data_IF_430906467253
#
_entry.id   IF_430906467253
#
_cell.length_a   1.000
_cell.length_b   1.000
_cell.length_c   1.000
_cell.angle_alpha   90.00
_cell.angle_beta   90.00
_cell.angle_gamma   90.00
#
_symmetry.space_group_name_H-M   'P 1'
#
loop_
_entity.id
_entity.type
_entity.pdbx_description
1 polymer ?
#
# COMPACT_ATOMS: atom_id res chain seq x y z
N UNK A 1 29.28 -0.71 -1.47
CA UNK A 1 29.52 0.24 -0.43
C UNK A 1 28.37 -0.45 0.29
N UNK A 2 29.06 -0.58 2.11
CA UNK A 2 28.25 -1.09 2.79
C UNK A 2 27.67 0.04 3.62
N UNK A 3 26.48 0.12 3.45
CA UNK A 3 25.76 0.85 4.39
C UNK A 3 25.48 0.53 5.55
N UNK A 4 26.23 0.95 6.49
CA UNK A 4 26.38 1.04 7.80
C UNK A 4 24.99 1.20 8.50
N UNK A 5 23.77 1.55 8.87
CA UNK A 5 22.56 1.46 9.49
C UNK A 5 23.04 1.16 10.96
N UNK A 6 23.69 1.96 11.87
CA UNK A 6 23.15 1.45 13.69
C UNK A 6 21.79 1.77 13.94
N UNK A 7 20.59 1.19 13.68
CA UNK A 7 19.51 1.62 14.28
C UNK A 7 19.50 0.90 15.61
N UNK A 8 19.19 1.61 16.64
CA UNK A 8 19.14 0.99 17.94
C UNK A 8 17.73 1.40 18.46
N UNK A 9 16.83 0.46 17.72
CA UNK A 9 15.67 0.95 17.80
C UNK A 9 15.12 -0.77 18.26
N UNK A 10 14.96 -1.00 19.12
CA UNK A 10 13.81 -2.29 19.41
C UNK A 10 12.58 -2.27 19.12
N UNK A 11 12.37 -3.50 18.01
CA UNK A 11 11.61 -3.88 17.10
C UNK A 11 10.30 -4.07 17.44
N UNK A 12 10.16 -4.61 19.04
CA UNK A 12 9.52 -5.07 19.44
C UNK A 12 8.32 -3.87 20.50
N UNK A 13 8.98 -2.83 20.82
CA UNK A 13 8.67 -1.06 20.90
C UNK A 13 8.59 -0.29 19.88
N UNK A 14 8.97 -0.72 18.50
CA UNK A 14 8.31 0.15 17.15
C UNK A 14 6.78 -0.49 17.22
N UNK A 15 7.00 -2.18 16.80
CA UNK A 15 5.73 -2.56 16.78
C UNK A 15 4.69 -2.09 17.75
N UNK A 16 4.68 -2.07 19.18
CA UNK A 16 3.72 -1.73 19.65
C UNK A 16 3.33 -0.71 19.64
N UNK A 17 4.45 0.53 19.27
CA UNK A 17 4.29 1.87 19.09
C UNK A 17 3.35 2.33 17.96
N UNK A 18 3.59 1.71 17.11
CA UNK A 18 3.20 1.76 15.70
C UNK A 18 1.29 0.94 15.64
N UNK A 19 1.18 -0.26 16.17
CA UNK A 19 0.07 -0.72 16.32
C UNK A 19 -1.09 -0.04 17.28
N UNK A 20 -0.35 0.72 18.52
CA UNK A 20 -0.99 1.38 19.10
C UNK A 20 -1.81 2.49 18.62
N UNK A 21 -0.78 3.21 17.70
CA UNK A 21 -1.30 4.42 16.74
C UNK A 21 -2.57 3.80 16.15
N UNK A 22 -1.80 2.70 15.06
CA UNK A 22 -3.67 2.23 14.07
C UNK A 22 -4.80 2.02 15.19
N UNK A 23 -4.94 1.22 16.73
CA UNK A 23 -5.84 1.28 17.09
C UNK A 23 -6.18 2.68 17.56
N UNK A 24 -5.71 3.49 17.96
CA UNK A 24 -6.07 4.89 18.29
C UNK A 24 -6.69 5.40 17.06
N UNK A 25 -6.58 5.33 15.95
CA UNK A 25 -7.36 5.73 14.60
C UNK A 25 -8.57 4.94 14.63
N UNK A 26 -8.69 3.66 15.17
CA UNK A 26 -9.69 2.77 14.64
C UNK A 26 -10.74 3.30 15.83
N UNK A 27 -9.82 3.59 17.26
CA UNK A 27 -11.03 4.12 18.73
C UNK A 27 -11.37 5.45 18.14
N UNK A 28 -10.68 6.20 17.33
CA UNK A 28 -11.63 7.71 17.46
C UNK A 28 -12.44 7.69 16.02
N UNK A 29 -12.32 6.88 15.24
CA UNK A 29 -13.30 7.25 14.02
C UNK A 29 -14.61 6.14 14.63
N UNK A 30 -14.63 5.12 15.58
CA UNK A 30 -16.02 4.23 16.17
C UNK A 30 -16.23 5.26 17.04
N UNK A 31 -15.68 6.61 17.34
CA UNK A 31 -16.08 7.62 18.64
C UNK A 31 -16.84 8.52 17.18
N UNK A 32 -16.10 9.10 16.45
CA UNK A 32 -17.06 9.84 15.88
C UNK A 32 -17.97 9.33 14.98
N UNK A 33 -18.43 8.49 14.26
CA UNK A 33 -19.26 7.30 13.79
C UNK A 33 -20.33 6.49 14.73
N UNK A 34 -20.14 6.46 16.05
CA UNK A 34 -21.36 5.78 16.83
C UNK A 34 -21.57 6.60 17.67
N UNK A 35 -20.77 6.88 18.80
CA UNK A 35 -21.19 7.76 20.05
C UNK A 35 -21.00 9.25 19.87
N UNK A 36 -20.46 10.24 18.78
CA UNK A 36 -20.35 11.43 18.87
C UNK A 36 -21.56 11.62 17.20
N UNK A 37 -22.90 12.56 17.59
CA UNK A 37 -23.75 12.45 16.33
C UNK A 37 -23.38 14.16 16.25
N UNK A 38 -22.51 15.02 17.08
CA UNK A 38 -23.03 16.15 16.29
C UNK A 38 -21.19 16.33 16.03
N UNK A 39 -20.48 15.24 15.48
CA UNK A 39 -19.39 15.73 14.87
C UNK A 39 -18.90 16.24 13.38
N UNK A 40 -18.33 17.11 12.74
CA UNK A 40 -18.72 17.59 11.73
C UNK A 40 -17.74 16.65 10.75
N UNK A 41 -18.62 16.55 9.52
CA UNK A 41 -18.24 15.77 8.11
C UNK A 41 -16.90 15.51 7.76
N UNK A 42 -15.68 16.78 8.45
CA UNK A 42 -14.47 16.63 7.94
C UNK A 42 -13.96 16.25 8.87
N UNK A 43 -14.32 16.18 10.31
CA UNK A 43 -13.68 15.32 10.81
C UNK A 43 -13.99 14.05 10.99
N UNK A 44 -14.95 13.13 10.52
CA UNK A 44 -15.35 12.19 10.26
C UNK A 44 -14.28 11.84 9.61
N UNK A 45 -14.35 12.54 7.72
CA UNK A 45 -13.62 11.94 6.94
C UNK A 45 -12.07 12.07 7.08
N UNK A 46 -11.76 12.91 8.08
CA UNK A 46 -10.32 13.15 8.18
C UNK A 46 -9.73 11.56 9.30
N UNK A 47 -10.61 11.05 9.96
CA UNK A 47 -10.24 9.72 10.73
C UNK A 47 -11.03 8.44 10.15
N UNK A 48 -12.00 8.64 9.04
CA UNK A 48 -12.53 7.47 8.38
C UNK A 48 -11.66 6.33 8.38
N UNK A 49 -11.17 5.51 9.09
CA UNK A 49 -9.98 4.11 8.59
C UNK A 49 -10.89 3.25 7.06
N UNK A 50 -11.86 3.49 6.98
CA UNK A 50 -12.27 2.93 5.29
C UNK A 50 -12.48 3.48 3.85
N UNK A 51 -11.77 4.73 4.23
CA UNK A 51 -11.38 5.79 3.49
C UNK A 51 -9.90 5.90 2.81
N UNK A 52 -9.74 6.28 1.69
CA UNK A 52 -8.59 6.64 1.29
C UNK A 52 -8.00 8.49 1.79
N UNK A 53 -6.96 8.46 1.37
CA UNK A 53 -6.59 9.95 1.31
C UNK A 53 -6.55 11.29 2.88
N UNK A 54 -6.59 10.15 3.97
CA UNK A 54 -6.46 10.96 5.24
C UNK A 54 -5.82 10.43 6.27
N UNK A 55 -5.61 10.42 7.73
CA UNK A 55 -4.82 10.46 8.22
C UNK A 55 -4.28 8.96 9.02
N UNK A 56 -5.15 8.25 9.10
CA UNK A 56 -5.08 6.81 8.74
C UNK A 56 -4.10 6.38 7.86
N UNK A 57 -4.66 6.37 6.61
CA UNK A 57 -3.96 6.03 5.29
C UNK A 57 -3.10 6.90 4.77
N UNK A 58 -2.39 7.84 5.55
CA UNK A 58 -1.30 8.78 5.33
C UNK A 58 -0.34 7.96 6.48
N UNK A 59 -0.95 7.50 7.53
CA UNK A 59 0.25 6.80 8.26
C UNK A 59 0.66 5.58 8.17
N UNK A 60 -0.45 4.43 7.45
CA UNK A 60 -0.53 3.28 6.76
C UNK A 60 0.19 2.78 5.66
N UNK A 61 0.55 3.96 4.61
CA UNK A 61 1.03 4.23 3.33
C UNK A 61 2.38 4.62 3.84
N UNK A 62 3.04 5.29 4.26
CA UNK A 62 4.17 5.79 4.91
C UNK A 62 5.00 4.41 5.38
N UNK A 63 4.30 3.65 6.22
CA UNK A 63 4.92 2.72 6.93
C UNK A 63 5.32 1.76 5.93
N UNK A 64 4.01 1.29 4.78
CA UNK A 64 4.26 0.53 3.41
C UNK A 64 5.73 1.09 3.01
N UNK A 65 5.71 2.19 2.79
CA UNK A 65 6.54 2.57 1.71
C UNK A 65 8.11 2.19 2.57
N UNK A 66 8.38 2.17 3.85
CA UNK A 66 9.26 2.26 4.99
C UNK A 66 9.63 0.54 4.48
N UNK A 67 8.76 -0.04 4.58
CA UNK A 67 9.39 -1.52 5.04
C UNK A 67 9.46 -2.10 3.47
N UNK A 68 8.77 -1.26 2.54
CA UNK A 68 9.50 -1.21 0.86
C UNK A 68 11.01 -0.71 0.35
N UNK A 69 11.60 -0.07 1.47
CA UNK A 69 12.81 0.53 1.56
C UNK A 69 13.64 -0.09 2.28
N UNK A 70 13.16 -0.33 3.83
CA UNK A 70 13.98 -1.45 4.32
C UNK A 70 14.03 -2.64 3.24
N UNK A 71 13.46 -3.54 3.00
CA UNK A 71 13.43 -4.71 1.73
C UNK A 71 14.57 -4.74 0.78
N UNK A 72 14.70 -3.16 0.06
CA UNK A 72 15.12 -2.89 -0.90
C UNK A 72 16.98 -2.90 -0.38
N UNK A 73 17.20 -2.25 0.73
CA UNK A 73 18.27 -2.17 1.87
C UNK A 73 18.53 -3.53 1.61
N UNK A 74 17.94 -4.53 2.34
CA UNK A 74 18.47 -5.77 2.99
C UNK A 74 18.76 -6.37 1.68
N UNK A 75 18.06 -6.23 0.40
CA UNK A 75 18.58 -7.34 -0.48
C UNK A 75 19.84 -7.02 -1.16
N UNK A 76 20.21 -5.45 -0.97
CA UNK A 76 20.96 -5.09 -1.60
C UNK A 76 22.34 -5.30 -0.53
N UNK A 77 22.17 -5.73 0.11
CA UNK A 77 22.84 -5.93 1.67
C UNK A 77 23.29 -6.95 1.40
N UNK A 78 22.23 -7.88 0.62
CA UNK A 78 22.59 -9.50 0.52
C UNK A 78 23.07 -10.09 -0.86
N UNK A 79 22.94 -9.62 -1.63
CA UNK A 79 23.49 -9.68 -3.05
C UNK A 79 24.95 -10.29 -2.84
N UNK A 80 25.25 -11.01 -3.21
CA UNK A 80 26.29 -11.86 -3.51
C UNK A 80 26.88 -12.51 -2.18
N UNK A 81 26.09 -12.53 -0.97
CA UNK A 81 25.61 -13.45 0.03
C UNK A 81 24.65 -14.77 0.50
N UNK A 82 23.91 -14.63 -0.98
CA UNK A 82 22.71 -15.75 -0.03
C UNK A 82 22.58 -16.34 -1.73
N UNK A 83 21.54 -17.09 -2.09
CA UNK A 83 21.40 -17.70 -3.30
C UNK A 83 20.34 -16.49 -4.06
N UNK A 84 20.62 -16.49 -5.09
CA UNK A 84 20.21 -15.64 -5.97
C UNK A 84 18.65 -15.23 -5.69
N UNK A 85 17.81 -16.64 -5.70
CA UNK A 85 16.55 -16.30 -5.28
C UNK A 85 15.98 -15.63 -4.64
N UNK A 86 16.60 -15.79 -3.55
CA UNK A 86 16.75 -15.27 -1.93
C UNK A 86 16.82 -13.65 -1.95
N UNK A 87 17.50 -12.84 -2.79
CA UNK A 87 17.78 -11.97 -2.89
C UNK A 87 16.49 -11.17 -4.15
N UNK A 88 16.32 -11.65 -5.01
CA UNK A 88 15.05 -11.55 -5.62
C UNK A 88 13.79 -11.54 -5.19
N UNK A 89 13.45 -12.36 -3.90
CA UNK A 89 11.97 -12.54 -2.98
C UNK A 89 11.90 -10.98 -2.57
N UNK A 90 13.50 -10.57 -1.93
CA UNK A 90 13.73 -9.12 -1.01
C UNK A 90 12.97 -8.10 -2.53
N UNK A 91 13.84 -7.83 -3.45
CA UNK A 91 13.29 -6.78 -4.58
C UNK A 91 11.75 -6.97 -4.80
N UNK A 92 11.19 -8.28 -4.63
CA UNK A 92 9.66 -8.14 -5.06
C UNK A 92 8.80 -7.17 -3.80
N UNK A 93 9.29 -8.20 -2.72
CA UNK A 93 8.35 -7.38 -1.57
C UNK A 93 9.01 -5.88 -1.52
N UNK A 94 10.12 -4.91 -1.81
CA UNK A 94 10.38 -3.59 -1.70
C UNK A 94 9.41 -3.18 -2.76
N UNK A 95 9.10 -3.37 -4.28
CA UNK A 95 8.06 -3.61 -4.78
C UNK A 95 6.71 -2.88 -4.62
N UNK A 96 6.41 -4.25 -4.05
CA UNK A 96 5.45 -4.57 -3.73
C UNK A 96 4.88 -3.58 -2.75
N UNK A 97 5.18 -3.83 -1.71
CA UNK A 97 4.85 -2.58 -0.52
C UNK A 97 5.38 -1.43 -0.84
N UNK A 98 6.08 -0.48 -1.54
CA UNK A 98 6.21 0.35 -2.13
C UNK A 98 4.90 1.09 -3.07
N UNK A 99 4.59 -0.28 -4.07
CA UNK A 99 3.53 -0.07 -4.92
C UNK A 99 2.39 0.60 -3.86
N UNK A 100 2.13 -0.26 -3.28
CA UNK A 100 1.25 -0.29 -2.28
C UNK A 100 0.61 1.15 -1.15
N UNK A 101 1.81 1.65 -0.88
CA UNK A 101 1.87 2.56 -0.25
C UNK A 101 1.82 4.33 -1.10
N UNK A 102 2.38 3.69 -2.12
CA UNK A 102 2.03 5.12 -2.92
C UNK A 102 0.71 5.34 -3.98
N UNK A 103 -0.07 3.75 -4.05
CA UNK A 103 -1.06 3.84 -4.35
C UNK A 103 -1.99 4.19 -3.77
N UNK A 104 -2.46 3.18 -2.22
CA UNK A 104 -3.40 4.29 -1.48
C UNK A 104 -2.91 5.60 -0.71
N UNK A 105 -2.32 6.21 -1.09
CA UNK A 105 -1.52 7.37 -0.50
C UNK A 105 -2.00 8.55 -2.10
N UNK A 106 -2.37 7.96 -3.09
CA UNK A 106 -1.85 8.89 -4.40
C UNK A 106 -3.63 8.35 -5.17
N UNK A 107 -4.82 7.25 -4.57
CA UNK A 107 -5.61 6.92 -5.34
C UNK A 107 -5.18 6.41 -6.46
N UNK A 108 -3.78 5.84 -7.19
CA UNK A 108 -3.68 5.40 -8.44
C UNK A 108 -4.66 4.64 -9.28
N UNK A 109 -4.93 3.69 -8.43
CA UNK A 109 -6.02 2.59 -9.29
C UNK A 109 -7.32 3.14 -9.25
N UNK A 110 -7.95 3.97 -8.66
CA UNK A 110 -8.98 5.07 -8.72
C UNK A 110 -8.94 6.17 -9.53
N UNK A 111 -8.01 6.76 -9.66
CA UNK A 111 -8.15 7.76 -10.70
C UNK A 111 -7.42 6.74 -12.31
N UNK A 112 -6.88 5.91 -12.39
CA UNK A 112 -6.46 5.48 -13.74
C UNK A 112 -7.94 4.72 -13.93
N UNK A 113 -8.38 3.80 -12.73
CA UNK A 113 -9.94 3.76 -13.33
C UNK A 113 -10.44 4.50 -14.07
N UNK A 114 -10.93 5.90 -13.46
CA UNK A 114 -11.65 6.82 -14.08
C UNK A 114 -10.86 7.89 -15.21
N UNK A 115 -10.04 7.51 -15.70
CA UNK A 115 -9.33 8.06 -16.54
C UNK A 115 -9.88 7.00 -17.61
N UNK A 116 -9.72 5.71 -17.35
CA UNK A 116 -9.77 5.11 -18.55
C UNK A 116 -11.18 4.92 -18.38
N UNK A 117 -12.30 5.02 -17.69
CA UNK A 117 -14.02 5.17 -18.38
C UNK A 117 -14.34 5.89 -18.96
N UNK A 118 -13.72 7.63 -18.50
CA UNK A 118 -13.47 8.68 -19.30
C UNK A 118 -13.41 8.32 -20.51
N UNK A 119 -12.25 7.66 -20.98
CA UNK A 119 -11.63 7.54 -22.17
C UNK A 119 -12.22 6.37 -23.42
N UNK A 120 -13.33 5.21 -22.37
CA UNK A 120 -14.16 4.68 -23.05
C UNK A 120 -15.42 5.20 -23.52
N UNK A 121 -15.95 5.72 -22.51
CA UNK A 121 -17.39 6.60 -22.79
C UNK A 121 -17.36 7.58 -24.14
N UNK A 122 -15.89 8.11 -24.16
CA UNK A 122 -15.40 8.83 -25.84
C UNK A 122 -15.04 8.43 -26.63
N UNK A 123 -15.22 7.05 -26.84
CA UNK A 123 -15.66 6.50 -27.85
C UNK A 123 -14.12 6.03 -28.86
N UNK A 124 -12.47 6.38 -27.69
CA UNK A 124 -11.35 6.01 -28.10
C UNK A 124 -10.38 4.72 -28.08
N UNK A 125 -11.19 4.05 -27.00
CA UNK A 125 -10.87 2.82 -26.83
C UNK A 125 -11.88 1.57 -26.80
N UNK A 126 -11.28 0.26 -26.76
CA UNK A 126 -12.32 -0.54 -27.02
C UNK A 126 -12.98 -1.06 -25.95
N UNK A 127 -14.30 -0.44 -26.17
CA UNK A 127 -15.33 -0.82 -24.80
C UNK A 127 -15.39 -2.05 -24.07
N UNK A 128 -15.41 -3.11 -24.81
CA UNK A 128 -15.00 -4.08 -24.13
C UNK A 128 -13.88 -4.61 -23.16
N UNK A 129 -13.03 -3.98 -23.74
CA UNK A 129 -11.74 -4.26 -22.62
C UNK A 129 -11.78 -3.40 -21.42
N UNK A 130 -12.27 -2.24 -22.06
CA UNK A 130 -12.15 -1.71 -20.60
C UNK A 130 -13.15 -1.92 -19.59
N UNK A 131 -14.32 -2.47 -20.22
CA UNK A 131 -15.30 -2.86 -19.26
C UNK A 131 -15.05 -4.32 -18.42
N UNK A 132 -14.29 -5.01 -19.11
CA UNK A 132 -14.22 -6.27 -18.31
C UNK A 132 -12.61 -5.92 -17.36
N UNK A 133 -11.92 -4.85 -17.52
CA UNK A 133 -10.48 -4.76 -16.38
C UNK A 133 -11.33 -3.74 -15.70
N UNK A 134 -12.50 -2.54 -16.01
CA UNK A 134 -13.33 -1.66 -14.80
C UNK A 134 -13.87 -2.05 -14.33
N UNK A 135 -14.73 -3.44 -13.98
CA UNK A 135 -15.68 -4.42 -13.57
C UNK A 135 -15.16 -5.03 -12.36
N UNK A 136 -13.98 -4.96 -11.87
CA UNK A 136 -13.02 -5.25 -10.61
C UNK A 136 -12.49 -4.14 -10.16
N UNK A 137 -12.76 -3.05 -9.97
CA UNK A 137 -12.24 -1.89 -9.51
C UNK A 137 -11.28 -1.99 -8.25
N UNK A 138 -11.43 -2.90 -7.14
CA UNK A 138 -10.72 -3.28 -6.42
C UNK A 138 -9.10 -4.03 -6.39
N UNK A 139 -9.54 -5.28 -7.34
CA UNK A 139 -8.89 -5.90 -7.57
C UNK A 139 -7.43 -6.35 -8.68
N UNK A 140 -7.14 -4.81 -9.62
CA UNK A 140 -6.36 -4.62 -10.18
C UNK A 140 -4.99 -5.23 -10.16
N UNK A 141 -4.26 -4.84 -8.71
CA UNK A 141 -2.93 -4.80 -8.23
C UNK A 141 -2.45 -6.77 -8.31
N UNK A 142 -3.99 -7.24 -8.34
CA UNK A 142 -3.95 -9.20 -8.02
C UNK A 142 -3.30 -9.56 -9.68
N UNK A 143 -3.65 -8.62 -10.81
CA UNK A 143 -3.56 -8.85 -11.95
C UNK A 143 -2.11 -8.63 -12.03
N UNK A 144 -1.43 -7.66 -11.62
CA UNK A 144 -0.07 -7.19 -11.46
C UNK A 144 0.98 -8.03 -10.73
N UNK A 145 0.76 -8.56 -9.83
CA UNK A 145 1.60 -8.89 -8.67
C UNK A 145 1.50 -10.68 -8.74
N UNK A 146 0.33 -11.09 -8.80
CA UNK A 146 0.15 -12.27 -8.90
C UNK A 146 0.98 -13.17 -9.94
N UNK A 147 1.39 -12.80 -10.80
CA UNK A 147 1.98 -13.69 -11.58
C UNK A 147 3.46 -13.74 -11.45
N UNK A 148 3.35 -12.65 -10.97
CA UNK A 148 5.29 -12.12 -10.42
C UNK A 148 6.03 -13.07 -9.67
N UNK A 149 4.31 -13.05 -8.07
CA UNK A 149 4.94 -13.80 -6.71
C UNK A 149 4.85 -15.62 -7.20
N UNK A 150 4.12 -15.51 -7.61
CA UNK A 150 3.37 -17.13 -8.87
C UNK A 150 5.28 -17.31 -9.37
N UNK A 151 5.25 -16.76 -10.26
CA UNK A 151 6.97 -16.95 -11.22
C UNK A 151 8.18 -16.68 -9.70
N UNK A 152 8.49 -16.14 -8.56
CA UNK A 152 8.82 -16.41 -7.33
C UNK A 152 8.83 -17.30 -6.94
N UNK A 153 7.61 -17.78 -6.63
CA UNK A 153 7.77 -19.15 -5.24
C UNK A 153 7.92 -20.11 -6.23
N UNK A 154 7.49 -20.19 -7.73
CA UNK A 154 8.24 -21.67 -8.24
C UNK A 154 9.81 -21.45 -8.61
N UNK A 155 10.20 -20.66 -8.33
CA UNK A 155 11.91 -20.73 -8.43
C UNK A 155 12.63 -20.98 -6.91
#
# INVERSE_FOLDING_TARGET
MQLKIELDIDPRKLLLVLVTIELIFLMIDGLFNCCWFGASQDLKVLFDITREANLPTWFSSTQAVVVGLLAWVYARQREGLKPQQAATGWYVIAVFFSYLGIDDAAQLHERVATALSNSAESGETNSWLVDQFLGFSSYYWQFLFVPVFGAVALY
#
